data_IF_107016820861
#
_entry.id   IF_107016820861
#
_cell.length_a   1.000
_cell.length_b   1.000
_cell.length_c   1.000
_cell.angle_alpha   90.00
_cell.angle_beta   90.00
_cell.angle_gamma   90.00
#
_symmetry.space_group_name_H-M   'P 1'
#
loop_
_entity.id
_entity.type
_entity.pdbx_description
1 polymer ?
#
# COMPACT_ATOMS: atom_id res chain seq x y z
N UNK A 1 10.78 54.77 -0.50
CA UNK A 1 10.43 54.36 0.49
C UNK A 1 9.20 53.60 0.49
N UNK A 2 9.73 52.27 0.39
CA UNK A 2 8.27 51.03 0.34
C UNK A 2 7.65 50.86 0.85
N UNK A 3 6.54 51.33 1.30
CA UNK A 3 5.53 50.59 2.24
C UNK A 3 4.23 49.86 1.96
N UNK A 4 3.99 48.79 1.93
CA UNK A 4 3.29 47.88 1.47
C UNK A 4 2.35 47.55 2.47
N UNK A 5 0.87 47.96 2.25
CA UNK A 5 -0.23 47.40 3.03
C UNK A 5 -0.96 45.96 2.02
N UNK A 6 -0.99 45.03 2.64
CA UNK A 6 -1.95 44.08 2.50
C UNK A 6 -3.21 44.26 3.12
N UNK A 7 -3.98 43.78 2.58
CA UNK A 7 -5.75 43.22 3.36
C UNK A 7 -6.37 43.27 2.20
N UNK A 8 -7.31 42.42 1.85
CA UNK A 8 -7.84 40.95 1.98
C UNK A 8 -9.29 40.60 1.06
N UNK A 9 -9.37 39.36 0.89
CA UNK A 9 -10.99 39.39 0.05
C UNK A 9 -10.50 37.85 -0.61
N UNK A 10 -10.44 36.91 -0.26
CA UNK A 10 -11.75 35.56 -0.87
C UNK A 10 -11.57 35.47 -2.60
N UNK A 11 -10.57 34.51 -2.73
CA UNK A 11 -10.26 33.68 -4.05
C UNK A 11 -11.23 32.89 -3.60
N UNK A 12 -12.34 32.71 -4.03
CA UNK A 12 -13.80 31.92 -4.43
C UNK A 12 -13.43 30.92 -5.01
N UNK A 13 -13.58 29.48 -4.83
CA UNK A 13 -13.61 28.02 -5.51
C UNK A 13 -12.54 27.41 -6.30
N UNK A 14 -11.60 27.21 -5.23
CA UNK A 14 -11.21 25.91 -5.96
C UNK A 14 -12.03 24.79 -6.31
N UNK A 15 -12.35 24.67 -7.68
CA UNK A 15 -12.81 23.51 -8.52
C UNK A 15 -12.05 22.12 -8.00
N UNK A 16 -12.48 21.21 -7.36
CA UNK A 16 -12.53 19.72 -7.04
C UNK A 16 -12.96 19.30 -8.38
N UNK A 17 -11.64 19.13 -9.41
CA UNK A 17 -11.51 18.39 -10.08
C UNK A 17 -11.94 16.45 -9.75
N UNK A 18 -12.63 16.31 -10.15
CA UNK A 18 -13.19 14.32 -9.74
C UNK A 18 -11.93 13.64 -9.88
N UNK A 19 -11.31 13.49 -9.22
CA UNK A 19 -9.95 12.14 -9.11
C UNK A 19 -10.80 11.22 -9.86
N UNK A 20 -10.58 10.56 -11.12
CA UNK A 20 -11.32 9.44 -11.61
C UNK A 20 -10.47 8.66 -11.82
N UNK A 21 -10.93 7.63 -10.72
CA UNK A 21 -9.70 6.73 -10.52
C UNK A 21 -10.22 5.85 -11.86
N UNK A 22 -9.31 5.59 -12.75
CA UNK A 22 -9.23 4.69 -13.44
C UNK A 22 -8.11 3.37 -13.31
N UNK A 23 -9.72 2.64 -13.79
CA UNK A 23 -8.08 1.00 -14.27
C UNK A 23 -8.61 0.07 -13.06
N UNK A 24 -10.07 -0.32 -12.93
CA UNK A 24 -10.15 -1.52 -12.99
C UNK A 24 -9.78 -2.71 -14.48
N UNK A 25 -8.65 -2.97 -14.53
CA UNK A 25 -8.62 -4.41 -14.91
C UNK A 25 -9.08 -5.33 -14.46
N UNK A 26 -9.82 -5.81 -15.53
CA UNK A 26 -10.46 -7.38 -14.92
C UNK A 26 -9.42 -8.15 -15.47
N UNK A 27 -8.62 -8.43 -14.60
CA UNK A 27 -7.58 -9.88 -14.25
C UNK A 27 -7.89 -11.02 -13.97
N UNK A 28 -8.79 -11.96 -14.41
CA UNK A 28 -8.74 -13.15 -14.49
C UNK A 28 -8.24 -13.77 -14.18
N UNK A 29 -7.18 -14.07 -12.87
CA UNK A 29 -6.40 -15.35 -12.38
C UNK A 29 -6.07 -15.34 -11.10
N UNK A 30 -6.01 -13.99 -10.25
CA UNK A 30 -5.97 -14.14 -8.73
C UNK A 30 -7.10 -14.89 -8.54
N UNK A 31 -7.24 -15.97 -7.88
CA UNK A 31 -7.80 -16.29 -7.09
C UNK A 31 -8.33 -15.17 -6.22
N UNK A 32 -9.57 -14.62 -6.36
CA UNK A 32 -10.07 -13.58 -5.06
C UNK A 32 -9.74 -13.60 -3.70
N UNK A 33 -8.62 -13.16 -3.59
CA UNK A 33 -7.79 -13.67 -1.55
C UNK A 33 -9.50 -12.89 -1.36
N UNK A 34 -9.91 -13.66 -0.25
CA UNK A 34 -11.45 -13.41 0.43
C UNK A 34 -10.96 -12.49 2.14
N UNK A 35 -9.89 -11.79 1.58
CA UNK A 35 -9.10 -10.53 2.37
C UNK A 35 -10.23 -10.59 4.29
N UNK A 36 -11.25 -10.59 4.05
CA UNK A 36 -12.46 -10.69 5.27
C UNK A 36 -12.33 -11.70 6.15
N UNK A 37 -12.12 -12.89 5.15
CA UNK A 37 -12.07 -14.00 5.76
C UNK A 37 -10.72 -14.48 6.75
N UNK A 38 -9.72 -13.61 6.00
CA UNK A 38 -8.10 -13.96 6.89
C UNK A 38 -8.37 -13.02 8.43
N UNK A 39 -7.10 -13.67 9.19
CA UNK A 39 -6.51 -13.10 10.32
C UNK A 39 -6.24 -11.85 10.55
N UNK A 40 -6.92 -11.25 11.59
CA UNK A 40 -6.79 -9.82 11.69
C UNK A 40 -5.72 -9.04 11.42
N UNK A 41 -4.66 -9.53 11.80
CA UNK A 41 -3.00 -9.20 11.65
C UNK A 41 -2.69 -9.48 9.92
N UNK A 42 -3.17 -10.59 9.21
CA UNK A 42 -2.89 -10.59 8.02
C UNK A 42 -3.70 -9.08 7.13
N UNK A 43 -4.88 -9.03 7.52
CA UNK A 43 -5.45 -8.17 6.94
C UNK A 43 -4.90 -6.61 7.44
N UNK A 44 -4.54 -6.34 8.58
CA UNK A 44 -3.75 -5.26 8.83
C UNK A 44 -2.26 -5.02 8.31
N UNK A 45 -1.46 -6.08 7.92
CA UNK A 45 -0.24 -5.77 7.19
C UNK A 45 -0.85 -6.27 6.06
N UNK A 46 -1.75 -6.75 5.26
CA UNK A 46 -2.18 -6.76 3.78
C UNK A 46 -2.21 -5.14 3.53
N UNK A 47 -3.42 -4.54 4.00
CA UNK A 47 -3.61 -3.07 3.84
C UNK A 47 -2.35 -2.17 3.98
N UNK A 48 -1.80 -2.42 5.21
CA UNK A 48 0.00 -1.34 5.20
C UNK A 48 0.62 -1.72 3.51
N UNK A 49 0.99 -2.96 2.95
CA UNK A 49 1.76 -3.24 2.60
C UNK A 49 0.92 -3.21 0.82
N UNK A 50 -0.50 -3.14 0.98
CA UNK A 50 -1.01 -2.28 -0.06
C UNK A 50 -1.24 -0.53 -0.47
N UNK A 51 -0.86 0.23 0.63
CA UNK A 51 -0.56 1.53 0.52
C UNK A 51 -0.08 2.00 -0.70
N UNK A 52 1.12 1.50 -0.88
CA UNK A 52 1.84 1.76 -2.24
C UNK A 52 3.11 0.82 -2.53
N UNK A 53 4.12 1.69 -3.24
CA UNK A 53 5.11 0.50 -3.71
C UNK A 53 5.84 -0.05 -2.28
N UNK A 54 6.58 -1.05 -2.36
CA UNK A 54 7.74 -1.68 -1.32
C UNK A 54 8.85 -0.47 -1.12
N UNK A 55 9.25 0.53 -1.91
CA UNK A 55 10.29 1.61 -1.44
C UNK A 55 9.57 3.19 -0.71
N UNK A 56 8.01 2.84 -1.23
CA UNK A 56 7.50 3.71 -0.06
C UNK A 56 7.08 3.66 1.30
N UNK A 57 6.19 2.50 1.69
CA UNK A 57 6.39 1.57 2.63
C UNK A 57 7.91 1.21 3.44
N UNK A 58 8.57 1.29 2.83
CA UNK A 58 10.01 1.00 3.19
C UNK A 58 10.08 2.76 4.14
N UNK A 59 10.40 3.95 3.16
CA UNK A 59 10.39 5.14 4.02
C UNK A 59 9.08 5.62 4.85
N UNK A 60 7.94 4.96 4.75
CA UNK A 60 7.14 5.74 5.77
C UNK A 60 7.92 4.34 7.21
N UNK A 61 7.63 3.78 6.87
CA UNK A 61 8.34 2.24 8.28
C UNK A 61 9.96 2.26 8.85
N UNK A 62 10.74 3.48 8.12
CA UNK A 62 12.01 3.44 8.37
C UNK A 62 12.91 2.19 8.23
N UNK A 63 12.68 1.49 6.71
CA UNK A 63 13.08 0.31 6.59
C UNK A 63 14.57 0.43 6.13
N UNK A 64 15.26 0.09 6.55
CA UNK A 64 16.97 0.51 5.83
C UNK A 64 17.12 -0.34 4.65
N UNK A 65 16.45 -1.59 4.11
CA UNK A 65 16.81 -2.11 3.11
C UNK A 65 15.08 -2.16 1.96
N UNK A 66 14.87 -1.87 0.97
CA UNK A 66 13.32 -1.78 0.75
C UNK A 66 13.10 -2.95 -0.19
N UNK A 67 13.12 -4.30 0.87
CA UNK A 67 12.94 -5.60 0.05
C UNK A 67 11.60 -5.97 0.93
N UNK A 68 10.92 -6.80 -0.25
CA UNK A 68 9.32 -7.21 0.30
C UNK A 68 9.43 -7.67 1.55
N UNK A 69 10.44 -9.12 2.07
CA UNK A 69 11.13 -9.42 3.09
C UNK A 69 11.26 -8.43 4.54
N UNK A 70 11.80 -7.38 4.32
CA UNK A 70 12.08 -6.37 5.74
C UNK A 70 10.88 -5.81 5.71
N UNK A 71 10.42 -5.23 4.68
CA UNK A 71 8.75 -5.17 4.87
C UNK A 71 7.76 -5.54 5.75
N UNK A 72 7.99 -6.88 5.10
CA UNK A 72 6.41 -7.82 5.67
C UNK A 72 7.44 -7.71 7.40
N UNK A 73 8.29 -8.09 7.43
CA UNK A 73 8.86 -7.70 8.95
C UNK A 73 8.27 -6.66 9.43
N UNK A 74 8.42 -5.16 9.24
CA UNK A 74 8.51 -4.27 9.78
C UNK A 74 6.40 -3.77 9.76
N UNK A 75 5.95 -4.76 8.91
CA UNK A 75 4.20 -4.83 9.01
C UNK A 75 3.89 -5.29 9.84
N UNK A 76 4.49 -7.00 9.94
CA UNK A 76 4.05 -7.56 11.72
C UNK A 76 4.43 -7.01 12.79
N UNK A 77 5.72 -5.93 12.70
CA UNK A 77 5.82 -5.25 14.38
C UNK A 77 4.71 -4.53 14.61
N UNK A 78 4.49 -3.40 13.05
CA UNK A 78 3.45 -2.58 13.02
C UNK A 78 2.10 -3.16 12.99
N UNK A 79 1.51 -4.23 12.74
CA UNK A 79 0.47 -4.42 13.34
C UNK A 79 0.70 -5.02 14.75
N UNK A 80 1.21 -5.18 15.44
CA UNK A 80 0.96 -5.24 16.77
C UNK A 80 1.31 -6.95 17.24
N UNK A 81 1.47 -7.76 16.42
CA UNK A 81 2.26 -8.99 16.62
C UNK A 81 3.07 -9.16 17.45
N UNK A 82 2.29 -9.79 18.38
CA UNK A 82 2.36 -10.37 19.75
C UNK A 82 3.63 -12.13 19.84
N UNK A 83 2.48 -12.40 18.89
CA UNK A 83 3.15 -14.17 18.71
C UNK A 83 4.21 -14.72 17.27
N UNK A 84 4.61 -15.34 17.08
CA UNK A 84 5.27 -16.23 16.29
C UNK A 84 4.04 -16.18 15.15
N UNK A 85 3.02 -16.79 15.34
CA UNK A 85 1.91 -17.18 14.70
C UNK A 85 0.68 -16.27 14.17
N UNK A 86 0.49 -14.94 14.68
CA UNK A 86 0.46 -14.13 14.29
C UNK A 86 1.56 -12.90 13.52
N UNK A 87 2.46 -12.96 13.33
CA UNK A 87 3.28 -12.42 13.15
C UNK A 87 3.81 -13.26 11.69
N UNK A 88 3.73 -14.66 11.66
CA UNK A 88 4.02 -14.96 10.53
C UNK A 88 2.55 -15.04 9.11
N UNK A 89 1.44 -15.03 9.87
CA UNK A 89 -0.10 -14.20 9.27
C UNK A 89 -0.08 -13.03 9.12
N UNK A 90 0.66 -11.71 9.95
CA UNK A 90 0.75 -10.58 9.30
C UNK A 90 2.12 -10.87 7.99
N UNK A 91 3.14 -11.10 7.99
CA UNK A 91 3.88 -11.19 6.92
C UNK A 91 3.44 -11.94 6.05
N UNK A 92 2.59 -12.46 5.98
CA UNK A 92 1.53 -13.58 4.73
C UNK A 92 0.59 -12.59 3.83
N UNK A 93 0.16 -11.76 4.98
CA UNK A 93 -0.61 -10.45 4.51
C UNK A 93 0.34 -9.67 3.73
N UNK A 94 1.10 -8.94 4.16
CA UNK A 94 1.73 -8.32 3.61
C UNK A 94 2.31 -8.65 2.27
N UNK A 95 3.25 -10.03 1.51
CA UNK A 95 3.87 -10.36 0.79
C UNK A 95 2.99 -11.05 -0.38
N UNK A 96 1.41 -11.19 0.31
CA UNK A 96 0.30 -11.20 -0.75
C UNK A 96 0.03 -9.97 -1.34
N UNK A 97 0.03 -9.03 -0.96
CA UNK A 97 -0.22 -7.79 -1.15
C UNK A 97 0.61 -7.14 -1.98
N UNK A 98 2.17 -7.19 -1.75
CA UNK A 98 3.14 -6.79 -2.51
C UNK A 98 3.20 -7.88 -3.87
N UNK A 99 2.94 -9.37 -3.88
CA UNK A 99 3.06 -10.38 -5.27
C UNK A 99 1.68 -9.84 -6.14
N UNK A 100 0.63 -9.39 -5.28
CA UNK A 100 -0.34 -8.98 -6.44
C UNK A 100 -0.31 -7.43 -7.20
N UNK A 101 0.68 -6.66 -6.50
CA UNK A 101 1.05 -5.88 -7.03
C UNK A 101 2.10 -5.85 -8.12
N UNK A 102 3.49 -6.86 -8.00
CA UNK A 102 4.06 -7.29 -8.90
C UNK A 102 3.92 -7.18 -10.30
N UNK A 103 4.22 -7.03 -11.51
CA UNK A 103 3.88 -6.58 -12.41
C UNK A 103 4.39 -8.19 -12.77
N UNK A 104 3.02 -8.72 -13.62
CA UNK A 104 3.26 -10.11 -14.31
C UNK A 104 4.22 -9.63 -15.26
N UNK A 105 5.24 -10.77 -15.77
CA UNK A 105 6.08 -10.63 -16.76
C UNK A 105 4.94 -11.06 -17.65
N UNK A 106 4.76 -10.48 -19.21
CA UNK A 106 3.62 -11.00 -19.63
C UNK A 106 4.82 -11.85 -20.77
N UNK A 107 5.12 -13.38 -20.74
CA UNK A 107 6.19 -14.22 -20.83
C UNK A 107 6.64 -15.35 -20.58
N UNK A 108 5.87 -16.27 -20.03
CA UNK A 108 6.35 -17.28 -20.70
C UNK A 108 5.00 -18.40 -20.64
N UNK A 109 4.03 -18.23 -21.75
CA UNK A 109 3.10 -19.36 -22.12
C UNK A 109 3.85 -19.22 -23.48
N UNK A 110 4.80 -20.57 -23.39
CA UNK A 110 5.39 -20.86 -24.93
C UNK A 110 4.09 -21.67 -26.11
N UNK A 111 4.62 -21.83 -27.18
CA UNK A 111 3.90 -21.93 -28.10
C UNK A 111 2.52 -22.75 -28.09
#
# INVERSE_FOLDING_TARGET
MLDRKITAGRMTALAVGGLVLTGCGDDESARPLDIRAQPVEYRGAYAICSIGSVRYVAQRYGVAEATPEAIADAAAKAVGSTSAESANQARRGCLDAIAARAPRTPGNEAP
#
